data_IF_567148309896
#
_entry.id   IF_567148309896
#
_cell.length_a   1.000
_cell.length_b   1.000
_cell.length_c   1.000
_cell.angle_alpha   90.00
_cell.angle_beta   90.00
_cell.angle_gamma   90.00
#
_symmetry.space_group_name_H-M   'P 1'
#
loop_
_entity.id
_entity.type
_entity.pdbx_description
1 polymer ?
#
# COMPACT_ATOMS: atom_id res chain seq x y z
N UNK A 1 4.57 53.35 39.90
CA UNK A 1 3.99 52.29 40.30
C UNK A 1 2.72 52.06 40.15
N UNK A 2 2.32 51.83 39.10
CA UNK A 2 0.44 52.06 38.85
C UNK A 2 0.03 51.02 40.23
N UNK A 3 -0.78 51.78 40.80
CA UNK A 3 -1.41 50.75 41.82
C UNK A 3 -2.91 50.11 41.25
N UNK A 4 -2.53 49.16 40.61
CA UNK A 4 -3.84 48.07 40.02
C UNK A 4 -5.02 48.04 41.58
N UNK A 5 -6.43 48.38 41.30
CA UNK A 5 -7.38 48.40 41.86
C UNK A 5 -7.88 46.66 41.93
N UNK A 6 -8.15 46.53 43.13
CA UNK A 6 -8.48 45.21 43.41
C UNK A 6 -9.34 44.28 42.12
N UNK A 7 -10.46 45.56 41.40
CA UNK A 7 -11.59 44.79 40.22
C UNK A 7 -10.49 44.03 39.35
N UNK A 8 -8.95 44.69 39.11
CA UNK A 8 -8.32 45.01 38.13
C UNK A 8 -7.66 43.47 38.17
N UNK A 9 -6.85 43.32 39.11
CA UNK A 9 -6.57 42.40 39.35
C UNK A 9 -7.20 40.94 39.09
N UNK A 10 -8.53 40.67 39.61
CA UNK A 10 -8.89 39.66 39.43
C UNK A 10 -9.63 39.64 37.79
N UNK A 11 -9.67 40.41 37.25
CA UNK A 11 -9.82 40.50 36.22
C UNK A 11 -9.09 39.95 34.97
N UNK A 12 -7.30 40.28 35.44
CA UNK A 12 -6.13 40.07 35.41
C UNK A 12 -6.40 38.08 35.43
N UNK A 13 -6.62 37.42 36.57
CA UNK A 13 -6.76 36.47 37.18
C UNK A 13 -7.52 35.58 36.51
N UNK A 14 -9.04 36.01 36.05
CA UNK A 14 -9.72 35.35 35.35
C UNK A 14 -9.69 35.31 33.65
N UNK A 15 -8.87 36.18 33.32
CA UNK A 15 -8.54 35.92 31.72
C UNK A 15 -7.20 34.99 31.91
N UNK A 16 -6.25 35.21 32.70
CA UNK A 16 -5.20 34.00 32.64
C UNK A 16 -5.86 32.43 32.56
N UNK A 17 -6.71 32.46 33.71
CA UNK A 17 -7.51 31.26 33.55
C UNK A 17 -8.31 30.66 32.43
N UNK A 18 -9.03 31.23 31.94
CA UNK A 18 -9.45 31.13 30.77
C UNK A 18 -8.27 31.19 28.84
N UNK A 19 -7.03 31.67 29.00
CA UNK A 19 -6.24 31.88 28.31
C UNK A 19 -5.34 30.45 28.21
N UNK A 20 -5.22 29.88 29.54
CA UNK A 20 -4.66 28.72 29.73
C UNK A 20 -5.37 27.30 29.47
N UNK A 21 -6.63 27.85 29.69
CA UNK A 21 -8.15 26.50 29.15
C UNK A 21 -7.71 26.16 27.85
N UNK A 22 -7.64 27.59 26.89
CA UNK A 22 -7.78 27.59 25.67
C UNK A 22 -6.35 26.85 25.37
N UNK A 23 -5.44 27.07 25.85
CA UNK A 23 -3.72 26.69 25.68
C UNK A 23 -3.98 25.38 25.49
N UNK A 24 -4.20 24.65 26.95
CA UNK A 24 -4.38 23.08 26.81
C UNK A 24 -5.43 22.58 26.05
N UNK A 25 -6.79 22.96 25.95
CA UNK A 25 -7.38 22.55 25.08
C UNK A 25 -6.98 22.59 23.49
N UNK A 26 -6.01 23.51 23.34
CA UNK A 26 -5.79 23.65 21.69
C UNK A 26 -4.46 22.39 21.41
N UNK A 27 -3.75 22.71 22.41
CA UNK A 27 -2.91 21.30 22.58
C UNK A 27 -3.10 20.14 22.64
N UNK A 28 -4.53 19.67 23.22
CA UNK A 28 -5.06 18.14 23.46
C UNK A 28 -5.79 17.90 22.08
N UNK A 29 -6.25 19.03 21.36
CA UNK A 29 -7.23 18.58 20.15
C UNK A 29 -6.09 18.87 19.01
N UNK A 30 -5.06 18.77 18.71
CA UNK A 30 -3.97 19.47 18.00
C UNK A 30 -2.89 18.62 18.16
N UNK A 31 -2.32 17.36 18.76
CA UNK A 31 -2.01 16.59 19.21
C UNK A 31 -2.84 15.49 18.49
N UNK A 32 -4.26 15.42 19.02
CA UNK A 32 -4.86 14.56 18.32
C UNK A 32 -5.11 14.69 16.64
N UNK A 33 -5.42 15.81 16.34
CA UNK A 33 -5.63 16.24 14.61
C UNK A 33 -4.22 16.33 14.30
N UNK A 34 -2.81 15.74 14.55
CA UNK A 34 -1.69 15.51 13.84
C UNK A 34 -1.44 13.94 14.04
N UNK A 35 -1.83 13.61 15.15
CA UNK A 35 -1.36 12.05 14.64
C UNK A 35 -2.69 10.87 14.01
N UNK A 36 -3.81 11.86 13.83
CA UNK A 36 -4.65 10.96 13.13
C UNK A 36 -4.08 10.75 11.95
N UNK A 37 -3.73 11.49 11.00
CA UNK A 37 -3.40 10.99 9.73
C UNK A 37 -2.20 10.20 9.54
N UNK A 38 -1.47 10.05 10.65
CA UNK A 38 -0.07 8.80 11.24
C UNK A 38 0.00 7.80 11.74
N UNK A 39 -1.12 7.51 12.03
CA UNK A 39 -1.51 6.18 12.68
C UNK A 39 -1.11 4.94 12.08
N UNK A 40 -0.16 4.59 10.76
CA UNK A 40 0.50 3.51 9.86
C UNK A 40 1.96 3.67 10.23
N UNK A 41 2.04 3.67 11.47
CA UNK A 41 3.59 3.67 11.55
C UNK A 41 3.38 2.01 13.07
N UNK A 42 3.34 0.66 12.19
CA UNK A 42 3.95 -0.26 12.74
C UNK A 42 3.41 -0.55 14.25
N UNK A 43 3.31 -2.08 14.80
CA UNK A 43 3.72 -3.15 14.02
C UNK A 43 3.15 -4.41 14.89
N UNK A 44 2.91 -5.53 14.21
CA UNK A 44 3.04 -6.47 15.08
C UNK A 44 4.07 -6.66 16.20
N UNK A 45 4.07 -6.90 17.24
CA UNK A 45 4.60 -7.25 18.25
C UNK A 45 3.53 -8.32 19.25
N UNK A 46 2.70 -9.16 19.26
CA UNK A 46 3.14 -10.52 19.13
C UNK A 46 2.26 -11.52 18.68
N UNK A 47 2.55 -12.61 18.19
CA UNK A 47 2.20 -13.58 16.90
C UNK A 47 1.28 -14.15 17.94
N UNK A 48 -0.47 -13.88 17.42
CA UNK A 48 -0.99 -15.71 17.35
C UNK A 48 -1.94 -15.82 16.39
N UNK A 49 -1.93 -16.20 15.72
CA UNK A 49 -2.40 -17.05 14.46
C UNK A 49 -4.24 -17.04 14.93
N UNK A 50 -4.87 -15.77 13.88
CA UNK A 50 -5.88 -16.56 13.01
C UNK A 50 -6.34 -15.97 11.75
N UNK A 51 -5.89 -16.93 11.32
CA UNK A 51 -6.07 -17.31 9.67
C UNK A 51 -7.64 -16.12 9.85
N UNK A 52 -7.88 -16.44 8.21
CA UNK A 52 -9.57 -15.85 7.62
C UNK A 52 -9.78 -14.33 8.31
N UNK A 53 -9.72 -13.79 7.22
CA UNK A 53 -10.86 -13.17 6.24
C UNK A 53 -10.22 -11.83 5.46
N UNK A 54 -9.20 -11.75 4.81
CA UNK A 54 -9.83 -10.96 3.56
C UNK A 54 -10.84 -11.00 2.69
N UNK A 55 -12.15 -11.23 3.36
CA UNK A 55 -13.64 -11.55 2.26
C UNK A 55 -13.31 -10.36 1.59
N UNK A 56 -12.97 -10.56 0.15
CA UNK A 56 -13.44 -9.52 -1.03
C UNK A 56 -11.86 -8.65 -1.43
N UNK A 57 -11.41 -9.19 -2.59
CA UNK A 57 -10.63 -8.21 -3.85
C UNK A 57 -9.85 -7.15 -3.27
N UNK A 58 -8.57 -7.78 -3.54
CA UNK A 58 -7.45 -6.90 -3.31
C UNK A 58 -7.31 -6.38 -1.84
N UNK A 59 -5.79 -6.71 -0.80
CA UNK A 59 -4.94 -6.05 -1.24
C UNK A 59 -4.03 -6.41 -0.09
N UNK A 60 -2.98 -6.70 -0.64
CA UNK A 60 -1.09 -5.98 -0.26
C UNK A 60 -0.76 -7.36 1.09
N UNK A 61 -0.24 -8.74 0.38
CA UNK A 61 0.31 -9.79 0.66
C UNK A 61 1.65 -9.90 0.44
N UNK A 62 2.89 -9.86 1.17
CA UNK A 62 4.50 -9.80 0.52
C UNK A 62 4.17 -9.86 -1.16
N UNK A 63 4.42 -9.46 -1.79
CA UNK A 63 4.15 -9.36 -2.91
C UNK A 63 4.46 -10.93 -4.37
N UNK A 64 5.64 -11.01 -3.81
CA UNK A 64 6.39 -12.19 -4.20
C UNK A 64 5.65 -13.45 -4.36
N UNK A 65 5.64 -14.44 -3.31
CA UNK A 65 4.82 -15.35 -3.09
C UNK A 65 3.53 -15.87 -3.20
N UNK A 66 3.29 -14.79 -3.61
CA UNK A 66 1.51 -15.22 -4.28
C UNK A 66 1.74 -15.24 -5.47
N UNK A 67 2.39 -14.78 -6.10
CA UNK A 67 2.68 -14.70 -8.25
C UNK A 67 3.06 -16.15 -8.42
N UNK A 68 3.65 -16.92 -6.84
CA UNK A 68 4.20 -18.50 -7.33
C UNK A 68 2.73 -19.11 -7.84
N UNK A 69 1.42 -18.55 -7.15
CA UNK A 69 0.59 -19.65 -6.94
C UNK A 69 -0.73 -18.62 -7.93
N UNK A 70 -0.84 -17.63 -8.71
CA UNK A 70 -1.53 -17.01 -9.50
C UNK A 70 -1.07 -16.95 -10.83
N UNK A 71 -1.88 -17.02 -11.07
CA UNK A 71 -2.20 -17.05 -13.17
C UNK A 71 -3.18 -16.07 -13.27
N UNK A 72 -2.71 -14.66 -13.34
CA UNK A 72 -3.72 -13.85 -14.10
C UNK A 72 -4.48 -13.46 -14.79
N UNK A 73 -3.73 -14.00 -16.17
CA UNK A 73 -4.11 -14.03 -17.72
C UNK A 73 -4.90 -15.57 -17.75
N UNK A 74 -4.56 -16.38 -17.26
CA UNK A 74 -4.98 -18.24 -16.96
C UNK A 74 -4.83 -18.94 -18.37
N UNK A 75 -3.07 -18.37 -18.82
CA UNK A 75 -2.78 -18.97 -19.66
C UNK A 75 -1.93 -20.51 -19.71
N UNK A 76 -2.31 -20.56 -18.30
CA UNK A 76 -1.14 -21.79 -17.53
C UNK A 76 0.17 -21.89 -17.31
N UNK A 77 0.82 -20.16 -17.19
CA UNK A 77 1.57 -19.85 -16.44
C UNK A 77 1.51 -19.04 -15.41
N UNK A 78 2.28 -19.15 -14.12
CA UNK A 78 2.18 -18.32 -12.91
C UNK A 78 2.95 -16.92 -13.28
N UNK A 79 2.32 -16.25 -12.55
CA UNK A 79 2.77 -14.95 -12.56
C UNK A 79 4.71 -14.85 -12.48
N UNK A 80 4.57 -15.76 -11.03
CA UNK A 80 6.26 -15.46 -11.18
C UNK A 80 6.71 -15.88 -12.08
N UNK A 81 6.94 -16.92 -12.69
CA UNK A 81 7.63 -17.49 -13.88
C UNK A 81 7.43 -16.63 -15.19
N UNK A 82 6.20 -15.98 -15.32
CA UNK A 82 6.49 -14.87 -16.54
C UNK A 82 7.31 -13.80 -16.26
N UNK A 83 7.18 -13.41 -15.50
CA UNK A 83 8.10 -12.34 -15.01
C UNK A 83 9.66 -12.27 -14.63
N UNK A 84 9.67 -13.77 -14.18
CA UNK A 84 11.46 -13.98 -13.75
C UNK A 84 11.94 -14.97 -14.46
N UNK A 85 11.45 -16.19 -15.08
CA UNK A 85 12.10 -16.50 -16.12
C UNK A 85 11.79 -16.57 -17.29
N UNK A 86 10.89 -15.77 -18.38
CA UNK A 86 10.42 -15.92 -19.86
C UNK A 86 10.13 -14.51 -20.07
N UNK A 87 10.02 -13.33 -19.11
CA UNK A 87 10.40 -12.36 -19.43
C UNK A 87 8.67 -11.72 -19.66
N UNK A 88 7.58 -13.13 -19.50
CA UNK A 88 6.34 -12.40 -20.41
C UNK A 88 5.31 -11.60 -19.68
N UNK A 89 3.69 -11.14 -19.72
CA UNK A 89 3.53 -10.65 -19.35
C UNK A 89 2.42 -10.96 -18.47
N UNK A 90 1.99 -11.10 -17.00
CA UNK A 90 1.31 -11.88 -16.48
C UNK A 90 -0.19 -11.18 -16.67
N UNK A 91 -0.47 -10.67 -17.71
CA UNK A 91 -2.15 -9.74 -18.18
C UNK A 91 -2.49 -9.68 -19.33
N UNK A 92 -1.39 -11.09 -20.06
CA UNK A 92 -1.58 -11.03 -21.38
C UNK A 92 -1.42 -12.41 -22.00
N UNK A 93 -2.09 -13.17 -22.01
CA UNK A 93 -1.93 -14.42 -22.65
C UNK A 93 -1.20 -15.09 -23.52
N UNK A 94 -0.72 -13.67 -24.55
CA UNK A 94 0.00 -13.71 -25.45
C UNK A 94 0.92 -12.51 -25.88
N UNK A 95 2.03 -12.29 -25.18
CA UNK A 95 2.61 -11.18 -24.95
C UNK A 95 3.22 -10.69 -26.07
N UNK A 96 3.71 -11.26 -27.01
CA UNK A 96 4.09 -10.79 -28.50
C UNK A 96 3.15 -10.37 -29.81
N UNK A 97 1.89 -10.62 -28.94
CA UNK A 97 0.21 -9.84 -29.82
C UNK A 97 0.21 -11.23 -31.49
N UNK A 98 1.01 -12.58 -31.37
CA UNK A 98 1.17 -13.11 -32.93
C UNK A 98 -0.07 -14.08 -33.00
N UNK A 99 -1.08 -14.39 -31.78
CA UNK A 99 -2.07 -15.14 -32.11
C UNK A 99 -1.40 -16.76 -31.15
N UNK A 100 -0.71 -16.99 -30.83
CA UNK A 100 -0.26 -18.18 -30.01
C UNK A 100 -0.12 -17.50 -27.99
N UNK A 101 -0.69 -18.41 -27.28
CA UNK A 101 -0.39 -18.04 -26.18
C UNK A 101 1.16 -18.63 -25.70
N UNK A 102 1.52 -17.70 -24.59
CA UNK A 102 2.64 -17.72 -24.05
C UNK A 102 3.05 -19.19 -23.63
N UNK A 103 2.26 -19.70 -23.00
CA UNK A 103 2.80 -21.02 -22.46
C UNK A 103 2.31 -21.83 -23.66
N UNK A 104 2.06 -21.69 -24.83
CA UNK A 104 2.08 -23.34 -26.03
C UNK A 104 3.56 -22.82 -26.67
N UNK A 105 3.22 -21.59 -26.71
CA UNK A 105 5.32 -21.07 -27.48
C UNK A 105 6.28 -21.96 -26.35
N UNK A 106 6.25 -21.55 -25.24
CA UNK A 106 7.43 -22.21 -24.20
C UNK A 106 7.38 -23.84 -24.43
N UNK A 107 6.30 -24.40 -24.81
CA UNK A 107 5.86 -25.62 -24.70
C UNK A 107 6.57 -26.09 -26.14
N UNK A 108 6.84 -25.84 -26.95
CA UNK A 108 6.84 -25.75 -28.68
C UNK A 108 8.82 -25.45 -28.39
N UNK A 109 8.99 -24.48 -27.78
CA UNK A 109 10.19 -24.47 -27.41
C UNK A 109 10.64 -22.95 -28.50
N UNK A 110 9.27 -22.27 -28.99
CA UNK A 110 10.08 -21.10 -28.82
C UNK A 110 9.91 -19.93 -28.19
N UNK A 111 10.35 -18.79 -28.32
CA UNK A 111 10.01 -17.63 -27.85
C UNK A 111 8.47 -16.87 -27.57
N UNK A 112 8.46 -17.02 -26.60
CA UNK A 112 6.98 -16.35 -26.22
C UNK A 112 6.98 -15.06 -26.44
N UNK A 113 8.22 -13.86 -26.47
CA UNK A 113 8.44 -12.63 -26.63
C UNK A 113 8.53 -12.39 -27.99
N UNK A 114 8.50 -13.29 -29.05
CA UNK A 114 8.68 -13.27 -30.37
C UNK A 114 8.13 -13.90 -31.38
N UNK A 115 7.46 -13.02 -32.32
CA UNK A 115 6.48 -13.28 -32.93
C UNK A 115 6.31 -14.21 -34.01
N UNK A 116 5.48 -15.12 -34.48
CA UNK A 116 5.64 -16.23 -35.20
C UNK A 116 6.16 -15.88 -36.51
N UNK A 117 6.98 -15.85 -37.30
CA UNK A 117 7.59 -16.14 -38.67
C UNK A 117 8.65 -14.78 -38.78
N UNK A 118 9.17 -14.21 -37.30
CA UNK A 118 10.32 -13.09 -37.41
C UNK A 118 11.13 -13.55 -37.16
N UNK A 119 12.52 -12.69 -37.28
CA UNK A 119 13.57 -12.56 -36.58
C UNK A 119 13.79 -11.82 -35.61
N UNK A 120 14.15 -12.66 -34.23
CA UNK A 120 13.65 -11.34 -33.15
C UNK A 120 15.51 -11.80 -32.57
N UNK A 121 16.31 -12.44 -33.14
CA UNK A 121 17.81 -12.37 -32.92
C UNK A 121 18.19 -11.17 -33.68
N UNK A 122 18.54 -10.04 -32.86
CA UNK A 122 19.30 -9.24 -33.21
C UNK A 122 20.50 -8.54 -32.81
#
# INVERSE_FOLDING_TARGET
MSHLTKKHKIAAGVLAVFGMFVIVMWVRQFRQNINAPFSFYKESANQQNTDTSCTGSGCGGNNEEDLRFTDSDKDGLFDWDELNIYGTSPYLEDSDSDGFNDKDEIDKGADPNCPEGKDCYE
#
